data_IF_537354637912
#
_entry.id   IF_537354637912
#
_cell.length_a   1.000
_cell.length_b   1.000
_cell.length_c   1.000
_cell.angle_alpha   90.00
_cell.angle_beta   90.00
_cell.angle_gamma   90.00
#
_symmetry.space_group_name_H-M   'P 1'
#
loop_
_entity.id
_entity.type
_entity.pdbx_description
1 polymer ?
#
# COMPACT_ATOMS: atom_id res chain seq x y z
N UNK A 1 11.33 19.20 18.63
CA UNK A 1 10.89 18.02 19.54
C UNK A 1 11.36 16.54 19.24
N UNK A 2 12.01 15.93 20.02
CA UNK A 2 12.15 14.52 19.47
C UNK A 2 11.03 13.44 19.40
N UNK A 3 11.22 13.26 17.96
CA UNK A 3 9.98 11.79 17.85
C UNK A 3 10.42 11.03 18.27
N UNK A 4 9.42 10.19 19.59
CA UNK A 4 9.93 8.63 19.88
C UNK A 4 8.53 7.80 19.98
N UNK A 5 7.49 8.07 19.13
CA UNK A 5 6.57 7.10 18.60
C UNK A 5 5.85 7.91 16.89
N UNK A 6 5.09 7.04 16.89
CA UNK A 6 3.91 7.46 15.57
C UNK A 6 3.28 8.40 15.22
N UNK A 7 2.92 8.60 16.52
CA UNK A 7 1.97 9.60 16.61
C UNK A 7 2.25 10.86 16.74
N UNK A 8 3.77 10.86 17.34
CA UNK A 8 4.69 12.24 17.66
C UNK A 8 4.47 12.58 15.75
N UNK A 9 5.02 11.76 14.87
CA UNK A 9 4.65 11.99 13.82
C UNK A 9 3.71 12.56 12.96
N UNK A 10 2.69 11.75 13.30
CA UNK A 10 1.24 12.11 12.59
C UNK A 10 1.17 13.89 13.37
N UNK A 11 0.91 13.79 14.38
CA UNK A 11 0.98 15.14 15.38
C UNK A 11 2.09 16.55 14.40
N UNK A 12 3.02 15.85 14.07
CA UNK A 12 4.02 17.00 13.44
C UNK A 12 3.36 17.10 11.62
N UNK A 13 3.05 16.03 11.15
CA UNK A 13 2.74 16.27 9.85
C UNK A 13 1.46 17.05 9.59
N UNK A 14 0.46 16.84 10.80
CA UNK A 14 -1.11 17.14 10.58
C UNK A 14 -0.91 19.09 11.14
N UNK A 15 0.29 19.20 11.95
CA UNK A 15 0.69 20.93 11.86
C UNK A 15 1.11 21.72 10.77
N UNK A 16 2.13 20.50 10.00
CA UNK A 16 2.47 20.64 9.09
C UNK A 16 2.20 21.07 7.74
N UNK A 17 1.49 20.08 7.25
CA UNK A 17 0.76 19.81 5.80
C UNK A 17 -0.49 20.90 5.87
N UNK A 18 -1.06 20.65 4.50
CA UNK A 18 -2.15 21.96 4.05
C UNK A 18 -3.13 20.84 4.88
N UNK A 19 -3.94 21.35 5.18
CA UNK A 19 -5.31 21.27 5.40
C UNK A 19 -6.12 19.65 4.64
N UNK A 20 -6.16 20.40 3.14
CA UNK A 20 -6.49 19.33 2.20
C UNK A 20 -6.00 18.04 2.24
N UNK A 21 -3.79 18.08 2.06
CA UNK A 21 -3.11 17.26 2.32
C UNK A 21 -3.41 16.06 3.36
N UNK A 22 -3.37 16.94 4.88
CA UNK A 22 -3.14 16.28 5.79
C UNK A 22 -5.09 15.22 5.93
N UNK A 23 -5.93 15.67 5.32
CA UNK A 23 -7.26 15.52 5.42
C UNK A 23 -7.56 14.15 4.29
N UNK A 24 -6.47 14.25 3.12
CA UNK A 24 -6.41 13.07 2.29
C UNK A 24 -6.00 11.66 2.85
N UNK A 25 -4.96 12.21 4.03
CA UNK A 25 -4.07 10.94 3.95
C UNK A 25 -4.62 10.46 5.23
N UNK A 26 -5.29 10.99 6.56
CA UNK A 26 -6.38 11.14 7.70
C UNK A 26 -7.41 10.59 7.25
N UNK A 27 -7.87 10.74 6.14
CA UNK A 27 -9.38 10.15 5.82
C UNK A 27 -9.44 8.43 5.76
N UNK A 28 -10.62 8.21 6.40
CA UNK A 28 -11.73 6.92 6.24
C UNK A 28 -12.44 7.49 5.02
N UNK A 29 -13.43 6.14 4.95
CA UNK A 29 -14.60 6.11 4.45
C UNK A 29 -15.85 6.39 5.35
N UNK A 30 -16.84 6.97 4.48
CA UNK A 30 -18.09 7.43 5.32
C UNK A 30 -17.60 7.64 7.00
N UNK A 31 -18.01 7.58 8.28
CA UNK A 31 -18.18 7.90 9.39
C UNK A 31 -16.58 7.35 10.20
N UNK A 32 -16.01 6.55 9.47
CA UNK A 32 -14.37 6.12 9.81
C UNK A 32 -14.53 5.24 10.70
N UNK A 33 -15.78 4.49 10.94
CA UNK A 33 -15.87 3.69 11.54
C UNK A 33 -14.90 2.19 11.80
N UNK A 34 -14.55 1.82 10.76
CA UNK A 34 -13.65 0.79 10.09
C UNK A 34 -12.22 1.61 10.45
N UNK A 35 -11.51 2.55 10.27
CA UNK A 35 -10.65 2.95 10.30
C UNK A 35 -10.31 3.01 11.68
N UNK A 36 -10.95 3.68 12.32
CA UNK A 36 -10.54 3.77 13.79
C UNK A 36 -10.92 2.34 14.55
N UNK A 37 -11.51 1.71 14.43
CA UNK A 37 -11.88 0.13 14.50
C UNK A 37 -10.39 -0.36 14.49
N UNK A 38 -9.70 -0.31 13.64
CA UNK A 38 -8.48 -0.70 13.24
C UNK A 38 -7.76 -0.48 14.30
N UNK A 39 -7.39 0.27 14.48
CA UNK A 39 -6.48 1.13 15.91
C UNK A 39 -7.26 0.47 17.07
N UNK A 40 -8.30 0.48 17.40
CA UNK A 40 -8.92 -0.32 18.74
C UNK A 40 -8.81 -1.90 19.34
N UNK A 41 -8.70 -2.46 17.72
CA UNK A 41 -8.94 -4.00 17.42
C UNK A 41 -6.74 -4.51 18.06
N UNK A 42 -6.36 -3.67 17.81
CA UNK A 42 -4.74 -3.83 18.17
C UNK A 42 -4.98 -3.73 20.16
N UNK A 43 -5.36 -2.85 20.14
CA UNK A 43 -5.75 -2.70 21.86
C UNK A 43 -6.95 -3.60 22.35
N UNK A 44 -7.52 -4.43 21.79
CA UNK A 44 -7.82 -5.62 22.49
C UNK A 44 -6.95 -6.81 22.33
N UNK A 45 -6.07 -6.89 21.95
CA UNK A 45 -5.18 -8.07 21.26
C UNK A 45 -4.22 -8.12 23.07
N UNK A 46 -4.05 -8.46 23.33
CA UNK A 46 -3.10 -8.60 24.94
C UNK A 46 -2.14 -9.83 24.60
N UNK A 47 -0.58 -9.64 24.98
CA UNK A 47 0.87 -10.47 24.98
C UNK A 47 0.92 -10.46 26.17
N UNK A 48 0.93 -11.88 26.48
CA UNK A 48 1.33 -12.77 27.02
C UNK A 48 2.64 -12.92 27.54
N UNK A 49 3.44 -12.45 28.13
CA UNK A 49 5.00 -11.91 28.41
C UNK A 49 5.21 -13.61 29.03
N UNK A 50 6.34 -13.93 28.36
CA UNK A 50 7.27 -15.65 28.58
C UNK A 50 8.20 -14.59 29.84
N UNK A 51 8.27 -15.34 31.23
CA UNK A 51 9.30 -15.33 32.26
C UNK A 51 10.76 -15.78 32.18
N UNK A 52 11.63 -15.74 32.66
CA UNK A 52 12.68 -16.16 31.99
C UNK A 52 13.60 -17.12 30.92
N UNK A 53 13.04 -16.05 30.37
CA UNK A 53 13.80 -16.34 28.70
C UNK A 53 14.94 -15.78 28.17
N UNK A 54 15.83 -16.60 27.70
CA UNK A 54 17.37 -15.76 27.74
C UNK A 54 16.54 -15.02 25.76
N UNK A 55 16.86 -13.76 26.31
CA UNK A 55 16.84 -12.68 25.42
C UNK A 55 17.55 -11.58 25.21
N UNK A 56 19.21 -12.13 25.79
CA UNK A 56 20.59 -11.14 25.12
C UNK A 56 20.17 -10.94 23.93
N UNK A 57 19.98 -12.03 23.08
CA UNK A 57 20.20 -11.49 21.34
C UNK A 57 19.00 -11.72 21.28
N UNK A 58 18.15 -10.99 20.64
CA UNK A 58 16.94 -10.45 19.40
C UNK A 58 17.59 -10.40 18.27
N UNK A 59 16.85 -11.29 17.66
CA UNK A 59 16.67 -11.04 15.74
C UNK A 59 15.38 -10.65 15.75
N UNK A 60 15.54 -10.34 14.80
CA UNK A 60 14.21 -9.09 13.96
C UNK A 60 14.31 -9.75 12.62
N UNK A 61 14.95 -10.39 12.25
CA UNK A 61 15.78 -10.54 10.02
C UNK A 61 14.33 -11.66 9.86
N UNK A 62 13.89 -11.65 8.71
CA UNK A 62 12.84 -12.28 8.43
C UNK A 62 13.04 -12.71 6.57
N UNK A 63 12.40 -13.45 6.37
CA UNK A 63 12.39 -13.68 4.84
C UNK A 63 11.04 -13.02 4.26
N UNK A 64 10.92 -12.56 2.97
CA UNK A 64 10.03 -12.17 1.92
C UNK A 64 10.21 -12.51 0.82
N UNK A 65 9.50 -13.41 0.35
CA UNK A 65 9.77 -13.96 -0.80
C UNK A 65 10.99 -14.30 -1.10
N UNK A 66 11.86 -15.01 -0.21
CA UNK A 66 12.62 -15.69 -0.24
C UNK A 66 13.92 -14.70 0.07
N UNK A 67 13.88 -13.56 0.03
CA UNK A 67 14.61 -12.26 0.19
C UNK A 67 14.69 -11.96 1.88
N UNK A 68 16.16 -11.89 2.25
CA UNK A 68 16.01 -11.34 3.71
C UNK A 68 15.62 -10.13 3.56
N UNK A 69 15.20 -9.93 4.87
CA UNK A 69 14.95 -8.18 5.37
C UNK A 69 14.95 -8.40 6.84
N UNK A 70 15.37 -7.16 7.53
CA UNK A 70 16.03 -6.56 8.52
C UNK A 70 15.07 -6.73 10.18
N UNK A 71 14.29 -6.45 9.42
CA UNK A 71 12.57 -6.43 10.28
C UNK A 71 11.18 -6.92 9.88
N UNK A 72 10.81 -7.66 10.17
CA UNK A 72 9.34 -7.93 9.69
C UNK A 72 7.83 -6.86 9.35
N UNK A 73 8.80 -5.81 8.93
CA UNK A 73 7.92 -4.65 8.64
C UNK A 73 8.28 -3.59 7.33
N UNK A 74 7.49 -3.62 5.91
CA UNK A 74 7.74 -3.11 5.11
C UNK A 74 6.60 -1.56 4.90
N UNK A 75 6.89 -1.14 3.99
CA UNK A 75 6.19 0.09 3.65
C UNK A 75 4.99 -0.40 2.20
N UNK A 76 4.02 -0.22 2.67
CA UNK A 76 2.87 0.05 2.06
C UNK A 76 2.38 0.43 1.02
N UNK A 77 1.64 0.66 -0.14
CA UNK A 77 1.79 1.23 -1.42
C UNK A 77 0.75 2.52 -1.11
N UNK A 78 1.07 3.94 -1.09
CA UNK A 78 0.70 4.67 -0.77
C UNK A 78 0.62 5.69 -2.06
N UNK A 79 -0.10 6.35 -2.04
CA UNK A 79 -0.53 7.39 -3.20
C UNK A 79 -0.07 8.86 -3.26
N UNK A 80 0.71 9.52 -4.27
CA UNK A 80 1.00 10.77 -4.06
C UNK A 80 1.53 11.27 -2.69
N UNK A 81 2.93 10.52 -2.67
CA UNK A 81 3.98 11.25 -1.21
C UNK A 81 4.53 12.48 -1.50
N UNK A 82 4.65 13.06 -2.80
CA UNK A 82 5.03 14.37 -2.88
C UNK A 82 3.92 15.55 -2.68
N UNK A 83 2.82 15.00 -2.13
CA UNK A 83 1.91 15.84 -1.05
C UNK A 83 2.41 15.97 0.27
N UNK A 84 3.71 14.94 0.59
CA UNK A 84 3.85 15.35 2.06
C UNK A 84 5.29 15.89 2.79
N UNK A 85 6.01 15.55 1.16
CA UNK A 85 7.72 15.68 1.02
C UNK A 85 8.08 16.67 -0.28
N UNK A 86 8.21 16.61 -1.14
CA UNK A 86 9.14 16.99 -2.18
C UNK A 86 9.82 15.93 -3.05
N UNK A 87 10.60 15.33 -2.32
CA UNK A 87 11.22 14.17 -2.86
C UNK A 87 9.78 12.80 -2.86
N UNK A 88 8.93 12.68 -2.29
CA UNK A 88 7.94 11.80 -2.66
C UNK A 88 8.84 10.22 -2.10
N UNK A 89 8.41 9.81 -3.03
CA UNK A 89 8.36 8.29 -3.09
C UNK A 89 10.32 8.20 -3.63
N UNK A 90 10.61 8.77 -3.96
CA UNK A 90 12.21 8.42 -4.39
C UNK A 90 12.98 8.40 -2.86
N UNK A 91 12.46 9.64 -2.18
CA UNK A 91 12.81 9.31 -0.47
C UNK A 91 12.79 8.33 0.04
N UNK A 92 11.21 7.75 0.36
CA UNK A 92 10.65 6.42 0.64
C UNK A 92 11.55 5.68 0.08
N UNK A 93 11.72 5.58 -1.02
CA UNK A 93 13.14 4.39 -2.12
C UNK A 93 14.06 3.99 -1.20
N UNK A 94 14.67 5.31 -1.01
CA UNK A 94 16.20 5.56 -0.30
C UNK A 94 16.15 4.77 1.10
N UNK A 95 15.13 5.53 2.11
CA UNK A 95 14.84 4.86 3.09
C UNK A 95 15.03 3.64 3.59
N UNK A 96 14.13 2.77 2.56
CA UNK A 96 13.73 1.53 2.31
C UNK A 96 15.00 0.37 2.43
N UNK A 97 15.86 1.12 0.93
CA UNK A 97 17.20 0.48 1.22
C UNK A 97 18.07 0.80 2.08
N UNK A 98 18.22 1.85 2.65
CA UNK A 98 19.22 1.81 4.15
C UNK A 98 19.28 1.01 5.34
N UNK A 99 16.86 0.65 5.07
CA UNK A 99 16.93 -0.16 6.11
C UNK A 99 16.79 -1.87 5.60
N UNK A 100 17.30 -2.56 4.51
CA UNK A 100 16.98 -3.30 4.24
C UNK A 100 15.37 -3.95 4.34
N UNK A 101 14.12 -3.08 4.11
CA UNK A 101 13.09 -3.41 4.08
C UNK A 101 12.22 -3.63 2.50
N UNK A 102 11.25 -3.73 2.86
CA UNK A 102 10.40 -4.20 1.03
C UNK A 102 9.29 -2.75 1.21
N UNK A 103 9.54 -2.14 -0.32
CA UNK A 103 8.93 -1.06 -0.15
C UNK A 103 7.84 -1.46 -1.25
N UNK A 104 6.38 -1.07 -1.26
CA UNK A 104 5.44 -1.71 -2.44
C UNK A 104 5.22 -0.48 -2.76
N UNK A 105 5.62 0.14 -4.15
CA UNK A 105 5.29 1.07 -5.16
C UNK A 105 4.09 1.33 -5.13
N UNK A 106 3.39 2.37 -5.31
CA UNK A 106 1.37 2.67 -5.34
C UNK A 106 1.24 2.82 -7.58
N UNK A 107 0.65 2.28 -8.11
CA UNK A 107 0.32 2.91 -9.02
C UNK A 107 0.14 4.34 -9.62
N UNK A 108 -0.31 4.78 -8.00
CA UNK A 108 -0.60 6.44 -8.55
C UNK A 108 0.87 7.61 -7.39
N UNK A 109 1.79 6.67 -7.95
CA UNK A 109 2.92 7.49 -7.57
C UNK A 109 3.33 8.93 -7.92
N UNK A 110 3.72 9.95 -7.14
CA UNK A 110 4.29 11.30 -7.60
C UNK A 110 5.74 11.22 -7.91
N UNK A 111 6.60 9.74 -8.45
CA UNK A 111 7.73 9.89 -8.97
C UNK A 111 7.42 8.99 -9.89
N UNK A 112 8.42 8.99 -11.44
CA UNK A 112 8.68 7.74 -12.35
C UNK A 112 9.25 6.32 -11.34
N UNK A 113 8.69 5.43 -12.03
CA UNK A 113 9.18 4.41 -11.32
C UNK A 113 10.91 4.40 -11.63
N UNK A 114 11.21 4.90 -12.65
CA UNK A 114 13.05 5.26 -13.30
C UNK A 114 13.28 5.91 -11.97
N UNK A 115 12.31 6.91 -11.35
CA UNK A 115 13.63 7.54 -10.84
C UNK A 115 13.54 6.92 -9.48
N UNK A 116 12.44 6.43 -9.07
CA UNK A 116 12.29 5.50 -7.86
C UNK A 116 13.77 4.53 -7.43
N UNK A 117 13.58 3.26 -8.62
CA UNK A 117 14.52 2.62 -8.95
C UNK A 117 16.15 3.28 -9.23
N UNK A 118 16.03 4.07 -9.82
CA UNK A 118 17.74 4.88 -9.63
C UNK A 118 17.97 5.60 -8.52
N UNK A 119 17.36 6.06 -7.56
CA UNK A 119 18.09 6.75 -6.83
C UNK A 119 18.03 5.74 -5.17
N UNK A 120 17.31 4.53 -5.52
CA UNK A 120 17.60 3.56 -4.91
C UNK A 120 17.63 2.20 -5.35
N UNK A 121 18.93 2.03 -5.96
CA UNK A 121 18.98 0.83 -7.40
C UNK A 121 19.10 -0.81 -6.48
N UNK A 122 19.34 -1.43 -5.12
CA UNK A 122 19.35 -2.24 -4.97
C UNK A 122 18.69 -2.53 -3.64
N UNK A 123 17.32 -0.99 -3.29
CA UNK A 123 15.95 -1.28 -2.81
C UNK A 123 15.21 -2.65 -3.36
N UNK A 124 14.36 -3.25 -2.06
CA UNK A 124 13.94 -4.47 -2.53
C UNK A 124 12.09 -4.01 -2.80
N UNK A 125 11.71 -3.96 -3.60
CA UNK A 125 10.52 -3.05 -3.99
C UNK A 125 10.02 -4.08 -4.47
N UNK A 126 8.27 -4.12 -4.45
CA UNK A 126 7.13 -4.56 -5.06
C UNK A 126 6.12 -3.37 -5.70
N UNK A 127 5.55 -4.19 -6.57
CA UNK A 127 5.23 -2.68 -7.54
C UNK A 127 3.24 -2.94 -7.26
N UNK A 128 2.66 -1.87 -6.74
CA UNK A 128 1.18 -1.78 -6.66
C UNK A 128 0.71 -1.61 -7.84
N UNK A 129 -0.09 -2.41 -8.44
CA UNK A 129 -1.11 -2.71 -10.03
C UNK A 129 -2.86 -2.16 -9.11
N UNK A 130 -3.53 -1.03 -10.02
CA UNK A 130 -4.58 -1.36 -10.24
C UNK A 130 -4.95 -1.34 -11.32
N UNK A 131 -5.87 -2.18 -12.06
CA UNK A 131 -6.23 -2.40 -12.90
C UNK A 131 -7.38 -1.29 -14.34
N UNK A 132 -6.86 -1.10 -14.73
CA UNK A 132 -7.28 0.66 -15.77
C UNK A 132 -8.62 -0.76 -16.79
N UNK A 133 -9.43 0.20 -17.21
CA UNK A 133 -10.36 -0.56 -17.93
C UNK A 133 -9.81 -0.76 -19.38
N UNK A 134 -8.38 0.39 -19.58
CA UNK A 134 -8.17 -0.03 -20.79
C UNK A 134 -6.95 -1.10 -20.10
N UNK A 135 -6.96 -2.18 -20.70
CA UNK A 135 -5.87 -3.30 -19.92
C UNK A 135 -4.62 -3.00 -20.48
N UNK A 136 -4.37 -2.35 -21.65
CA UNK A 136 -3.10 -2.17 -22.51
C UNK A 136 -2.50 -1.19 -21.97
N UNK A 137 -2.86 -0.40 -21.20
CA UNK A 137 -2.23 0.47 -20.05
C UNK A 137 -1.52 -0.30 -18.76
N UNK A 138 -2.29 -1.40 -18.21
CA UNK A 138 -1.86 -1.97 -17.04
C UNK A 138 -0.91 -3.17 -17.94
N UNK A 139 -0.88 -3.41 -18.75
CA UNK A 139 0.00 -4.42 -19.30
C UNK A 139 1.35 -3.45 -19.17
N UNK A 140 1.42 -2.55 -19.90
CA UNK A 140 2.61 -1.40 -20.35
C UNK A 140 2.89 -1.41 -18.97
N UNK A 141 2.48 -1.35 -18.02
CA UNK A 141 2.68 -0.96 -16.55
C UNK A 141 3.96 -2.05 -16.08
N UNK A 142 2.78 -3.08 -16.43
CA UNK A 142 3.45 -4.73 -15.69
C UNK A 142 5.02 -4.72 -16.48
N UNK A 143 4.77 -4.83 -17.77
CA UNK A 143 6.15 -4.55 -18.20
C UNK A 143 7.23 -3.94 -17.98
N UNK A 144 7.16 -2.63 -17.79
CA UNK A 144 8.17 -1.52 -17.26
C UNK A 144 8.57 -1.83 -16.07
N UNK A 145 7.53 -2.48 -15.35
CA UNK A 145 8.41 -2.67 -13.35
C UNK A 145 9.00 -4.05 -13.57
N UNK A 146 8.77 -4.75 -14.35
CA UNK A 146 9.20 -6.16 -14.19
C UNK A 146 10.68 -5.86 -15.09
N UNK A 147 11.02 -5.54 -16.00
CA UNK A 147 12.03 -4.51 -16.41
C UNK A 147 13.09 -3.55 -15.92
N UNK A 148 12.07 -3.18 -14.75
CA UNK A 148 13.30 -2.37 -13.94
C UNK A 148 13.61 -3.25 -12.80
N UNK A 149 13.55 -4.27 -12.83
CA UNK A 149 13.63 -4.86 -11.58
C UNK A 149 12.98 -5.05 -10.04
N UNK A 150 11.22 -5.10 -10.60
CA UNK A 150 11.05 -5.17 -9.03
C UNK A 150 10.47 -6.35 -9.25
N UNK A 151 10.11 -7.44 -7.89
CA UNK A 151 10.14 -8.48 -7.50
C UNK A 151 8.76 -8.99 -7.03
N UNK A 152 7.49 -8.23 -6.87
CA UNK A 152 6.44 -8.92 -7.22
C UNK A 152 5.50 -7.87 -7.83
N UNK A 153 4.48 -8.40 -8.17
CA UNK A 153 3.04 -7.06 -8.52
C UNK A 153 2.01 -7.49 -7.19
N UNK A 154 1.84 -6.76 -6.57
CA UNK A 154 0.58 -6.66 -5.75
C UNK A 154 -0.60 -5.82 -6.01
N UNK A 155 -1.49 -7.16 -6.12
CA UNK A 155 -2.99 -6.63 -7.36
C UNK A 155 -3.82 -6.06 -5.97
N UNK A 156 -4.16 -4.82 -6.03
CA UNK A 156 -5.32 -4.20 -5.24
C UNK A 156 -6.42 -4.57 -6.03
N UNK A 157 -7.15 -5.24 -4.86
CA UNK A 157 -8.82 -5.47 -5.34
C UNK A 157 -10.10 -5.09 -4.78
N UNK A 158 -9.61 -4.09 -2.95
CA UNK A 158 -10.16 -4.19 -2.62
C UNK A 158 -11.13 -2.25 -3.38
N UNK A 159 -10.55 -2.04 -4.37
CA UNK A 159 -10.94 -0.89 -4.96
C UNK A 159 -11.72 -1.03 -6.56
N UNK A 160 -12.49 -1.60 -6.45
CA UNK A 160 -13.18 -1.53 -7.82
C UNK A 160 -14.01 0.09 -8.00
N UNK A 161 -14.50 0.71 -6.68
CA UNK A 161 -14.67 2.08 -7.02
C UNK A 161 -14.19 2.68 -5.80
N UNK A 162 -13.80 4.19 -5.47
CA UNK A 162 -13.07 4.76 -4.29
C UNK A 162 -14.31 4.65 -3.52
N UNK A 163 -13.68 4.73 -2.06
CA UNK A 163 -14.85 4.28 -0.86
C UNK A 163 -15.59 5.82 -0.59
N UNK A 164 -16.32 6.20 -0.21
CA UNK A 164 -16.35 7.65 0.11
C UNK A 164 -15.83 8.38 1.05
N UNK A 165 -14.81 9.33 0.97
CA UNK A 165 -14.24 9.93 1.84
C UNK A 165 -14.50 11.38 2.05
N UNK A 166 -15.25 11.65 3.10
CA UNK A 166 -15.99 13.10 3.36
C UNK A 166 -15.40 13.99 3.02
N UNK A 167 -14.09 14.29 3.78
CA UNK A 167 -12.92 15.45 3.94
C UNK A 167 -12.80 15.42 2.22
N UNK A 168 -12.28 14.54 1.80
CA UNK A 168 -11.85 14.64 0.30
C UNK A 168 -13.10 15.47 -0.58
N UNK A 169 -14.06 15.18 -0.05
CA UNK A 169 -15.28 15.88 -1.05
C UNK A 169 -15.99 17.31 -0.51
N UNK A 170 -15.50 17.62 1.01
CA UNK A 170 -15.67 18.78 1.44
C UNK A 170 -14.32 19.57 0.80
N UNK A 171 -13.40 19.16 1.02
CA UNK A 171 -12.13 19.92 0.49
C UNK A 171 -12.10 20.31 -0.76
N UNK A 172 -12.98 19.21 -2.26
CA UNK A 172 -13.19 19.68 -3.31
C UNK A 172 -11.53 18.78 -3.86
N UNK A 173 -10.85 17.78 -3.21
CA UNK A 173 -9.59 17.29 -3.12
C UNK A 173 -8.87 17.30 -4.53
N UNK A 174 -8.18 17.50 -5.34
CA UNK A 174 -7.68 17.42 -6.15
C UNK A 174 -5.87 17.30 -6.03
N UNK A 175 -5.23 16.86 -7.27
CA UNK A 175 -3.96 17.11 -6.88
C UNK A 175 -3.07 18.02 -7.95
N UNK A 176 -2.58 18.72 -6.62
CA UNK A 176 -1.90 19.88 -6.81
C UNK A 176 -1.49 20.12 -8.26
N UNK A 177 -1.35 20.78 -9.48
CA UNK A 177 -0.82 20.96 -10.70
C UNK A 177 0.58 20.75 -11.23
N UNK A 178 1.48 21.21 -10.04
CA UNK A 178 2.94 20.63 -9.99
C UNK A 178 3.24 19.37 -9.77
N UNK A 179 2.44 18.94 -9.46
CA UNK A 179 2.17 17.44 -9.02
C UNK A 179 1.89 16.56 -10.11
N UNK A 180 2.53 15.44 -11.02
CA UNK A 180 2.51 14.73 -11.97
C UNK A 180 2.14 13.34 -11.60
N UNK A 181 0.85 12.58 -12.38
CA UNK A 181 1.12 11.49 -11.91
C UNK A 181 2.27 10.87 -13.37
N UNK A 182 2.96 9.85 -12.51
CA UNK A 182 3.92 9.04 -13.97
C UNK A 182 2.83 7.89 -14.45
N UNK A 183 2.04 7.83 -14.62
CA UNK A 183 0.71 6.91 -15.62
C UNK A 183 1.38 7.03 -16.85
N UNK A 184 1.20 5.32 -17.34
CA UNK A 184 1.73 5.01 -18.73
C UNK A 184 1.08 5.82 -19.55
N UNK A 185 1.93 7.13 -20.16
CA UNK A 185 1.30 7.72 -21.15
C UNK A 185 -0.34 8.52 -21.19
N UNK A 186 -1.22 8.35 -20.47
CA UNK A 186 -2.69 8.69 -20.07
C UNK A 186 -2.46 10.31 -20.39
N UNK A 187 -2.56 10.73 -21.61
CA UNK A 187 -2.93 11.80 -22.34
C UNK A 187 -4.30 12.59 -21.51
N UNK A 188 -4.19 13.49 -20.81
CA UNK A 188 -4.98 13.95 -19.82
C UNK A 188 -6.00 14.88 -20.90
N UNK A 189 -6.78 14.67 -21.03
CA UNK A 189 -8.22 14.78 -21.43
C UNK A 189 -8.85 15.81 -20.67
N UNK A 190 -8.96 16.73 -20.84
CA UNK A 190 -10.08 17.73 -19.96
C UNK A 190 -11.43 18.29 -19.76
N UNK A 191 -11.80 16.97 -20.26
CA UNK A 191 -13.38 17.23 -20.24
C UNK A 191 -14.07 15.97 -19.52
N UNK A 192 -13.42 15.45 -18.48
CA UNK A 192 -14.10 13.92 -17.69
C UNK A 192 -13.84 14.62 -16.11
N UNK A 193 -15.15 14.21 -15.64
CA UNK A 193 -15.16 14.60 -13.86
C UNK A 193 -13.84 13.79 -13.74
N UNK A 194 -12.79 14.33 -12.94
CA UNK A 194 -11.95 14.28 -11.99
C UNK A 194 -12.28 13.40 -10.90
N UNK A 195 -11.77 12.46 -9.77
CA UNK A 195 -11.61 12.22 -9.08
C UNK A 195 -10.10 12.50 -8.61
N UNK A 196 -9.95 13.24 -7.62
CA UNK A 196 -8.17 12.94 -7.08
C UNK A 196 -7.48 13.98 -8.27
N UNK A 197 -7.86 14.27 -8.98
CA UNK A 197 -7.30 14.96 -10.60
C UNK A 197 -6.74 13.74 -11.74
N UNK A 198 -7.88 12.56 -11.23
CA UNK A 198 -7.31 11.27 -12.37
C UNK A 198 -9.26 11.33 -12.76
N UNK A 199 -9.01 11.37 -14.06
CA UNK A 199 -10.63 10.98 -14.74
C UNK A 199 -11.24 9.82 -14.05
N UNK A 200 -12.86 9.67 -14.01
CA UNK A 200 -13.61 9.06 -13.19
C UNK A 200 -13.63 8.16 -14.06
N UNK A 201 -13.73 7.12 -13.49
CA UNK A 201 -13.99 5.28 -14.21
C UNK A 201 -12.72 4.83 -15.06
N UNK A 202 -11.55 5.66 -14.31
CA UNK A 202 -10.39 4.70 -15.07
C UNK A 202 -10.06 3.51 -14.37
N UNK A 203 -10.71 3.37 -13.56
CA UNK A 203 -10.42 2.04 -13.20
C UNK A 203 -11.46 0.80 -13.60
N UNK A 204 -10.80 -0.29 -14.07
CA UNK A 204 -12.56 -1.50 -14.26
C UNK A 204 -13.05 -2.16 -13.18
N UNK A 205 -14.03 -1.61 -13.12
CA UNK A 205 -15.18 -2.55 -11.79
C UNK A 205 -15.01 -3.83 -12.16
N UNK A 206 -14.93 -4.08 -13.24
CA UNK A 206 -15.26 -5.77 -13.64
C UNK A 206 -14.26 -6.73 -13.34
N UNK A 207 -13.25 -6.49 -12.75
CA UNK A 207 -11.96 -7.22 -11.97
C UNK A 207 -12.74 -8.61 -11.37
N UNK A 208 -12.30 -9.60 -11.65
CA UNK A 208 -12.32 -10.52 -11.50
C UNK A 208 -11.33 -12.27 -11.39
N UNK A 209 -11.77 -13.36 -10.90
CA UNK A 209 -10.37 -13.97 -10.70
C UNK A 209 -9.83 -14.39 -12.01
N UNK A 210 -10.65 -14.55 -13.10
CA UNK A 210 -9.91 -14.33 -14.83
C UNK A 210 -9.12 -13.36 -14.32
N UNK A 211 -8.90 -12.23 -14.17
CA UNK A 211 -7.63 -11.51 -14.40
C UNK A 211 -6.60 -12.04 -13.94
N UNK A 212 -6.56 -12.61 -12.68
CA UNK A 212 -5.18 -13.66 -12.22
C UNK A 212 -4.83 -14.63 -13.26
N UNK A 213 -5.59 -15.53 -14.19
CA UNK A 213 -4.78 -15.38 -15.52
C UNK A 213 -4.87 -14.67 -16.26
N UNK A 214 -4.97 -13.78 -16.76
CA UNK A 214 -4.62 -12.73 -17.90
C UNK A 214 -3.07 -11.92 -17.23
N UNK A 215 -2.96 -11.88 -16.09
CA UNK A 215 -1.53 -10.92 -15.07
C UNK A 215 -0.49 -12.63 -15.14
N UNK A 216 -1.04 -13.49 -14.92
CA UNK A 216 0.00 -14.59 -15.65
C UNK A 216 0.61 -14.80 -16.69
N UNK A 217 -0.48 -14.51 -17.47
CA UNK A 217 0.11 -14.36 -19.10
C UNK A 217 0.93 -13.48 -19.71
N UNK A 218 1.04 -12.21 -18.77
CA UNK A 218 1.80 -11.14 -19.22
C UNK A 218 3.46 -11.02 -18.42
N UNK A 219 3.59 -11.91 -17.42
CA UNK A 219 4.32 -11.67 -16.48
C UNK A 219 4.36 -12.51 -15.49
N UNK A 220 6.19 -12.70 -15.53
CA UNK A 220 6.73 -13.79 -14.48
C UNK A 220 6.99 -13.51 -13.00
N UNK A 221 6.80 -11.82 -12.93
CA UNK A 221 6.64 -11.59 -11.47
C UNK A 221 5.88 -12.61 -10.12
N UNK A 222 5.96 -12.95 -8.96
CA UNK A 222 4.49 -12.82 -8.14
C UNK A 222 3.66 -12.23 -8.17
N UNK A 223 2.60 -12.88 -8.06
CA UNK A 223 1.61 -12.26 -7.81
C UNK A 223 0.98 -12.30 -6.46
N UNK A 224 0.68 -10.99 -5.82
CA UNK A 224 -0.03 -10.86 -4.21
C UNK A 224 -0.94 -10.24 -4.50
N UNK A 225 -2.26 -10.76 -3.99
CA UNK A 225 -2.96 -9.85 -4.00
C UNK A 225 -3.38 -9.12 -2.39
N UNK A 226 -3.76 -8.14 -2.51
CA UNK A 226 -4.23 -7.26 -1.64
C UNK A 226 -5.65 -6.91 -1.39
N UNK A 227 -6.13 -6.84 -0.20
CA UNK A 227 -7.76 -6.47 -0.11
C UNK A 227 -8.60 -7.46 0.27
N UNK A 228 -7.86 -8.85 0.79
CA UNK A 228 -8.77 -9.81 1.52
C UNK A 228 -8.68 -10.03 2.87
N UNK A 229 -9.94 -9.99 3.20
CA UNK A 229 -10.31 -10.15 4.50
C UNK A 229 -11.09 -11.31 4.81
N UNK A 230 -11.52 -12.06 3.97
CA UNK A 230 -12.45 -13.44 4.40
C UNK A 230 -11.39 -14.52 4.27
N UNK A 231 -11.19 -15.90 4.59
CA UNK A 231 -11.04 -17.18 4.30
C UNK A 231 -11.33 -17.61 3.12
N UNK A 232 -12.30 -17.41 2.85
CA UNK A 232 -13.10 -18.02 1.51
C UNK A 232 -12.15 -17.66 0.29
N UNK A 233 -12.19 -16.37 0.38
CA UNK A 233 -11.59 -15.34 -0.60
C UNK A 233 -9.98 -15.43 -0.58
N UNK A 234 -9.29 -16.14 0.56
CA UNK A 234 -7.95 -16.47 0.58
C UNK A 234 -7.77 -17.56 -0.07
N UNK A 235 -9.00 -18.94 0.06
CA UNK A 235 -8.60 -19.87 -0.58
C UNK A 235 -8.96 -20.32 -2.07
N UNK A 236 -9.59 -18.94 -2.70
CA UNK A 236 -9.76 -18.54 -4.01
C UNK A 236 -8.15 -18.22 -4.62
N UNK A 237 -7.98 -16.97 -3.53
CA UNK A 237 -6.44 -16.54 -4.28
C UNK A 237 -5.70 -17.63 -4.31
N UNK A 238 -5.48 -18.48 -3.76
CA UNK A 238 -5.02 -19.59 -3.32
C UNK A 238 -4.85 -20.87 -4.86
N UNK A 239 -6.17 -21.04 -5.00
CA UNK A 239 -6.30 -22.12 -5.76
C UNK A 239 -6.09 -21.41 -7.50
N UNK A 240 -6.30 -19.85 -7.65
CA UNK A 240 -5.95 -19.32 -8.83
C UNK A 240 -4.11 -18.92 -8.90
N UNK A 241 -3.30 -20.02 -8.05
CA UNK A 241 -2.11 -19.46 -8.16
C UNK A 241 -1.06 -18.51 -7.73
N UNK A 242 -1.74 -17.78 -7.09
CA UNK A 242 -0.66 -16.51 -6.62
C UNK A 242 0.15 -16.83 -5.50
N UNK A 243 0.47 -16.07 -5.52
CA UNK A 243 2.29 -16.25 -4.43
C UNK A 243 2.20 -16.11 -2.89
N UNK A 244 1.41 -14.98 -2.94
CA UNK A 244 1.11 -14.62 -1.46
C UNK A 244 -0.70 -13.47 -1.39
N UNK A 245 -0.60 -13.37 0.04
CA UNK A 245 -1.43 -12.76 0.21
C UNK A 245 -1.62 -11.13 1.08
N UNK A 246 -1.97 -10.03 1.18
CA UNK A 246 -2.02 -8.93 1.88
C UNK A 246 -3.45 -8.71 2.62
N UNK A 247 -3.81 -9.21 3.75
CA UNK A 247 -4.77 -9.30 4.42
C UNK A 247 -4.59 -7.47 4.73
N UNK A 248 -6.18 -7.19 4.09
CA UNK A 248 -6.09 -5.22 3.82
C UNK A 248 -7.41 -4.83 3.97
N UNK A 249 -8.14 -3.65 4.80
CA UNK A 249 -9.68 -2.90 4.37
C UNK A 249 -9.07 -1.92 4.00
N UNK A 250 -7.89 -1.46 3.17
CA UNK A 250 -7.36 -0.33 2.84
C UNK A 250 -7.24 0.44 3.78
N UNK A 251 -7.20 0.25 5.02
CA UNK A 251 -6.98 1.52 6.14
C UNK A 251 -8.59 2.01 6.65
N UNK A 252 -9.27 1.34 6.01
CA UNK A 252 -10.67 1.85 6.49
C UNK A 252 -11.26 2.68 5.75
N UNK A 253 -10.32 2.76 4.42
CA UNK A 253 -10.57 3.79 3.15
C UNK A 253 -11.65 3.74 2.10
N UNK A 254 -11.79 2.03 2.43
CA UNK A 254 -12.96 1.72 1.33
C UNK A 254 -14.40 1.35 1.58
N UNK A 255 -14.43 0.21 2.10
CA UNK A 255 -15.49 -0.17 2.71
C UNK A 255 -15.73 0.13 4.22
N UNK A 256 -16.55 1.13 4.69
CA UNK A 256 -17.04 1.17 6.09
C UNK A 256 -18.42 0.50 6.59
N UNK A 257 -17.68 -0.04 7.68
CA UNK A 257 -18.70 -1.20 8.76
C UNK A 257 -18.12 -2.33 8.77
N UNK A 258 -17.06 -2.68 7.48
CA UNK A 258 -16.13 -4.03 7.56
C UNK A 258 -14.85 -3.88 8.58
N UNK A 259 -14.79 -5.19 9.13
CA UNK A 259 -13.79 -5.91 10.04
C UNK A 259 -12.52 -4.91 10.47
N UNK A 260 -12.09 -4.86 11.57
CA UNK A 260 -10.97 -4.44 11.32
C UNK A 260 -9.74 -5.92 10.93
N UNK A 261 -9.11 -4.83 9.95
CA UNK A 261 -7.47 -6.39 9.68
C UNK A 261 -7.74 -7.02 10.55
N UNK A 262 -6.77 -6.92 11.40
CA UNK A 262 -6.00 -7.85 12.22
C UNK A 262 -7.33 -8.52 13.07
N UNK A 263 -8.48 -8.59 12.79
CA UNK A 263 -9.23 -10.06 13.37
C UNK A 263 -9.76 -10.53 11.80
N UNK A 264 -9.12 -10.15 10.88
CA UNK A 264 -9.06 -11.64 9.83
C UNK A 264 -8.16 -12.43 9.73
N UNK A 265 -7.71 -13.16 10.88
CA UNK A 265 -6.80 -13.85 11.10
C UNK A 265 -7.30 -15.22 11.09
N UNK A 266 -8.13 -15.46 10.87
CA UNK A 266 -8.91 -17.04 10.78
C UNK A 266 -8.74 -17.65 9.43
N UNK A 267 -7.74 -16.47 8.34
CA UNK A 267 -7.38 -17.38 7.51
C UNK A 267 -6.33 -18.53 7.81
N UNK A 268 -6.58 -19.79 7.74
CA UNK A 268 -5.64 -21.00 8.65
C UNK A 268 -4.27 -20.74 7.71
N UNK A 269 -3.87 -21.00 9.51
CA UNK A 269 -1.90 -21.00 9.34
C UNK A 269 -1.47 -22.68 8.49
N UNK A 270 -2.78 -23.29 8.29
CA UNK A 270 -2.29 -24.76 7.84
C UNK A 270 -2.30 -24.76 6.05
N UNK A 271 -1.63 -23.48 5.60
CA UNK A 271 -1.09 -23.46 4.03
C UNK A 271 0.23 -24.11 4.09
N UNK A 272 0.63 -24.77 3.07
CA UNK A 272 2.13 -25.21 2.65
C UNK A 272 3.04 -24.20 2.71
N UNK A 273 4.33 -24.44 2.95
CA UNK A 273 5.07 -23.78 3.17
C UNK A 273 5.37 -22.45 2.60
N UNK A 274 4.66 -22.34 1.25
CA UNK A 274 5.44 -21.71 -0.14
C UNK A 274 4.70 -20.29 -0.09
N UNK A 275 3.45 -19.87 0.84
CA UNK A 275 2.54 -18.71 0.74
C UNK A 275 3.06 -17.82 1.13
N UNK A 276 3.04 -16.45 1.08
CA UNK A 276 3.25 -15.38 1.86
C UNK A 276 2.01 -14.34 2.72
N UNK A 277 1.95 -14.13 3.89
CA UNK A 277 0.95 -13.56 4.66
C UNK A 277 1.47 -11.96 4.78
N UNK A 278 1.11 -11.07 4.28
CA UNK A 278 0.89 -9.84 5.31
C UNK A 278 -0.22 -9.20 5.96
N UNK A 279 -0.35 -8.24 6.88
CA UNK A 279 -1.44 -7.73 7.62
C UNK A 279 -0.90 -6.25 7.40
N UNK A 280 -1.84 -5.80 6.77
CA UNK A 280 -1.67 -4.05 6.78
C UNK A 280 -3.07 -3.22 7.04
N UNK A 281 -3.08 -2.11 7.57
CA UNK A 281 -3.96 -1.15 7.79
C UNK A 281 -3.83 -0.01 7.45
N UNK A 282 -3.93 0.98 6.08
CA UNK A 282 -3.00 2.06 6.01
C UNK A 282 -2.89 3.20 6.98
N UNK A 283 -4.28 3.45 7.60
CA UNK A 283 -4.55 5.03 8.09
C UNK A 283 -3.58 5.73 8.97
N UNK A 284 -2.60 5.00 9.84
CA UNK A 284 -1.63 6.00 10.76
C UNK A 284 -0.47 5.97 10.73
N UNK A 285 -0.24 4.50 9.84
CA UNK A 285 1.43 3.79 9.35
C UNK A 285 1.48 4.58 8.16
N UNK A 286 1.04 5.26 7.23
CA UNK A 286 1.30 5.85 5.95
C UNK A 286 2.13 7.05 6.16
N UNK A 287 1.23 7.85 7.27
CA UNK A 287 2.37 9.32 7.09
C UNK A 287 3.43 9.62 8.06
N UNK A 288 3.33 8.64 9.11
CA UNK A 288 4.38 8.27 10.25
C UNK A 288 5.50 7.49 9.67
N UNK A 289 5.51 6.57 8.82
CA UNK A 289 6.36 5.64 7.65
C UNK A 289 7.12 7.14 6.68
N UNK A 290 5.87 7.96 5.77
CA UNK A 290 6.52 9.16 5.27
C UNK A 290 7.23 9.68 5.77
N UNK A 291 7.00 10.43 6.74
CA UNK A 291 7.95 11.84 7.71
C UNK A 291 8.94 11.16 8.28
N UNK A 292 8.45 9.67 9.52
CA UNK A 292 10.13 9.44 9.64
C UNK A 292 11.09 8.96 9.00
N UNK A 293 10.56 8.25 7.78
CA UNK A 293 12.37 8.07 6.78
C UNK A 293 12.74 9.22 5.57
N UNK A 294 11.56 10.70 5.84
CA UNK A 294 12.20 11.84 5.16
C UNK A 294 12.66 12.98 6.37
N UNK A 295 12.73 12.47 7.37
CA UNK A 295 13.63 13.49 8.53
C UNK A 295 15.14 12.58 9.22
N UNK A 296 15.11 11.50 8.43
CA UNK A 296 16.00 10.93 8.92
C UNK A 296 17.52 10.83 8.20
N UNK A 297 17.25 11.26 6.83
CA UNK A 297 18.38 11.81 5.57
C UNK A 297 18.63 13.14 5.46
#
# INVERSE_FOLDING_TARGET
MAMVCLTDFEEYAKAHLSKATWDYYAAGADECCTRDDNLLAYKRIRLRPRILRDVSVSDTRTTVQGKEISFPVGIAPTAFHCLAWHEGEVATARATEGLNTCYITSTYSTCSVEEIVAAAPSGYRWFQLYVYRERKLSEQLVHRVEALGYKALVLTVDVPYTGKRRNDIRNQFRLPPHLKLYLSHYKQETSVPEEYGIPANTLDPSISWKDIYWLQSITRLPIIIKGILTKEDAELAVEHGVQGIIVSNHGGRQLDGGPASVHAKHIPHNFTLEKEFVINSHTVLTLACLLCFCMTC
#
